data_IF_557908003656
#
_entry.id   IF_557908003656
#
_cell.length_a   1.000
_cell.length_b   1.000
_cell.length_c   1.000
_cell.angle_alpha   90.00
_cell.angle_beta   90.00
_cell.angle_gamma   90.00
#
_symmetry.space_group_name_H-M   'P 1'
#
loop_
_entity.id
_entity.type
_entity.pdbx_description
1 polymer ?
#
# COMPACT_ATOMS: atom_id res chain seq x y z
N UNK A 1 18.32 4.50 -12.21
CA UNK A 1 19.25 4.31 -13.47
C UNK A 1 19.55 6.18 -13.97
N UNK A 2 20.46 5.65 -15.14
CA UNK A 2 20.92 6.81 -15.88
C UNK A 2 21.66 6.21 -17.26
N UNK A 3 21.02 7.30 -18.17
CA UNK A 3 21.33 6.87 -19.59
C UNK A 3 22.08 8.87 -20.00
N UNK A 4 23.23 8.02 -20.14
CA UNK A 4 24.52 9.31 -20.51
C UNK A 4 25.06 9.27 -22.10
N UNK A 5 24.75 10.30 -22.83
CA UNK A 5 25.54 10.68 -23.94
C UNK A 5 26.90 10.99 -23.98
N UNK A 6 27.72 10.44 -24.24
CA UNK A 6 29.06 10.81 -24.75
C UNK A 6 29.95 10.74 -25.84
N UNK A 7 30.32 12.13 -26.59
CA UNK A 7 30.97 12.10 -27.92
C UNK A 7 30.02 11.42 -28.81
N UNK A 8 28.17 11.33 -28.61
CA UNK A 8 26.93 11.48 -29.71
C UNK A 8 26.50 9.78 -29.45
N UNK A 9 27.47 8.92 -28.79
CA UNK A 9 27.12 7.70 -28.50
C UNK A 9 26.65 7.41 -26.61
N UNK A 10 25.28 6.56 -26.62
CA UNK A 10 24.68 6.54 -25.51
C UNK A 10 25.31 5.43 -24.69
N UNK A 11 25.31 5.43 -23.42
CA UNK A 11 25.85 4.44 -22.39
C UNK A 11 24.49 4.73 -21.19
N UNK A 12 24.27 3.31 -20.93
CA UNK A 12 23.56 3.13 -20.05
C UNK A 12 24.31 2.22 -18.10
N UNK A 13 23.40 2.87 -16.75
CA UNK A 13 24.08 2.34 -16.26
C UNK A 13 22.68 2.47 -15.25
N UNK A 14 23.31 1.29 -14.86
CA UNK A 14 22.09 0.62 -13.42
C UNK A 14 23.10 0.81 -12.56
N UNK A 15 22.07 1.69 -11.07
CA UNK A 15 22.43 1.88 -9.87
C UNK A 15 22.17 0.38 -9.20
N UNK A 16 23.18 -0.09 -8.25
CA UNK A 16 22.59 -1.19 -7.23
C UNK A 16 23.51 -0.75 -6.35
N UNK A 17 22.83 -1.12 -5.33
CA UNK A 17 23.06 -0.91 -3.65
C UNK A 17 24.32 -1.98 -3.52
N UNK A 18 25.20 -1.88 -2.59
CA UNK A 18 26.06 -2.55 -2.16
C UNK A 18 26.40 -2.44 -0.84
N UNK A 19 25.59 -3.20 -0.30
CA UNK A 19 25.84 -2.31 1.12
C UNK A 19 25.68 -1.53 1.99
N UNK A 20 26.13 -0.27 2.26
CA UNK A 20 25.84 1.02 2.52
C UNK A 20 26.20 2.01 1.76
N UNK A 21 26.29 1.70 0.06
CA UNK A 21 26.84 2.53 -0.56
C UNK A 21 26.10 2.04 -2.01
N UNK A 22 25.87 3.18 -2.88
CA UNK A 22 25.00 2.69 -4.01
C UNK A 22 25.91 2.96 -5.34
N UNK A 23 26.43 2.31 -6.24
CA UNK A 23 27.12 2.20 -6.97
C UNK A 23 26.29 1.51 -8.52
N UNK A 24 27.35 2.14 -9.49
CA UNK A 24 26.33 2.58 -11.18
C UNK A 24 27.44 0.94 -11.38
N UNK A 25 26.71 0.17 -12.49
CA UNK A 25 27.07 -1.06 -12.84
C UNK A 25 26.71 -0.34 -14.45
N UNK A 26 27.72 -0.53 -15.16
CA UNK A 26 27.77 -0.43 -16.50
C UNK A 26 26.66 -1.90 -17.27
N UNK A 27 25.98 -1.20 -18.14
CA UNK A 27 24.73 -2.19 -18.54
C UNK A 27 25.14 -2.26 -20.05
N UNK A 28 25.71 -0.97 -20.86
CA UNK A 28 25.76 -0.92 -22.82
C UNK A 28 25.79 0.23 -22.64
N UNK A 29 26.33 0.40 -24.34
CA UNK A 29 26.27 1.18 -24.93
C UNK A 29 25.42 0.95 -25.97
N UNK A 30 25.35 2.60 -27.23
CA UNK A 30 25.04 2.35 -28.25
C UNK A 30 23.01 2.03 -28.22
N UNK A 31 22.53 1.63 -29.11
CA UNK A 31 21.04 1.08 -29.31
C UNK A 31 20.64 0.09 -27.56
N UNK A 32 21.91 -0.86 -28.01
CA UNK A 32 21.34 -1.59 -26.54
C UNK A 32 21.39 -1.07 -25.38
N UNK A 33 21.80 0.79 -24.99
CA UNK A 33 21.92 1.82 -23.67
C UNK A 33 20.31 2.36 -23.82
N UNK A 34 19.91 2.36 -25.36
CA UNK A 34 18.50 3.06 -25.44
C UNK A 34 17.52 2.10 -24.89
N UNK A 35 17.56 0.63 -25.52
CA UNK A 35 16.63 -0.28 -25.19
C UNK A 35 16.34 -0.80 -23.88
N UNK A 36 17.85 -0.68 -22.94
CA UNK A 36 18.00 -1.19 -21.58
C UNK A 36 17.22 0.29 -20.69
N UNK A 37 17.43 1.47 -21.41
CA UNK A 37 16.68 2.28 -20.61
C UNK A 37 15.53 2.54 -20.37
N UNK A 38 14.43 2.24 -21.88
CA UNK A 38 13.29 1.92 -22.16
C UNK A 38 12.68 0.69 -21.65
N UNK A 39 13.17 -0.48 -21.17
CA UNK A 39 12.73 -1.50 -20.73
C UNK A 39 12.54 -1.03 -19.38
N UNK A 40 13.50 -0.61 -18.64
CA UNK A 40 13.53 -0.09 -17.19
C UNK A 40 12.56 0.81 -16.85
N UNK A 41 12.24 1.67 -18.05
CA UNK A 41 10.74 2.64 -17.84
C UNK A 41 10.02 1.70 -17.80
N UNK A 42 9.65 1.18 -18.69
CA UNK A 42 8.38 0.01 -18.71
C UNK A 42 8.12 -0.28 -17.88
N UNK A 43 8.97 -1.33 -16.85
CA UNK A 43 9.05 -2.51 -15.96
C UNK A 43 8.97 -0.55 -14.18
N UNK A 44 8.96 0.52 -14.18
CA UNK A 44 9.01 1.13 -13.22
C UNK A 44 7.59 1.88 -13.33
N UNK A 45 7.12 1.76 -14.48
CA UNK A 45 5.59 2.28 -15.29
C UNK A 45 4.78 0.97 -14.26
N UNK A 46 5.00 0.22 -15.14
CA UNK A 46 3.97 -1.07 -14.64
C UNK A 46 4.10 -1.72 -12.91
N UNK A 47 4.81 -1.35 -12.16
CA UNK A 47 5.56 -1.55 -10.90
C UNK A 47 4.56 -0.43 -10.48
N UNK A 48 4.39 1.26 -11.00
CA UNK A 48 3.81 2.12 -10.49
C UNK A 48 2.25 2.22 -10.49
N UNK A 49 1.85 1.32 -10.94
CA UNK A 49 0.03 0.69 -12.16
C UNK A 49 0.08 0.11 -11.14
N UNK A 50 0.27 -0.88 -10.80
CA UNK A 50 0.27 -1.70 -9.66
C UNK A 50 0.10 -1.92 -8.26
N UNK A 51 1.43 -1.19 -7.63
CA UNK A 51 1.26 -0.13 -6.78
C UNK A 51 -0.30 0.79 -6.49
N UNK A 52 -0.23 1.57 -7.39
CA UNK A 52 -1.30 2.66 -7.42
C UNK A 52 -2.93 1.68 -7.37
N UNK A 53 -3.27 0.28 -7.78
CA UNK A 53 -4.45 -0.52 -7.88
C UNK A 53 -4.26 -1.33 -6.52
N UNK A 54 -3.42 -1.60 -6.25
CA UNK A 54 -3.12 -2.37 -4.88
C UNK A 54 -3.53 -1.38 -3.73
N UNK A 55 -3.01 -0.10 -3.67
CA UNK A 55 -3.51 1.18 -2.40
C UNK A 55 -4.85 1.36 -3.14
N UNK A 56 -5.71 1.73 -4.09
CA UNK A 56 -6.81 2.03 -4.29
C UNK A 56 -7.50 0.81 -3.82
N UNK A 57 -7.39 0.16 -4.01
CA UNK A 57 -8.19 -1.14 -3.09
C UNK A 57 -8.10 -1.72 -1.97
N UNK A 58 -6.73 -1.40 -1.22
CA UNK A 58 -6.62 -1.09 0.48
C UNK A 58 -7.59 -0.52 0.82
N UNK A 59 -7.65 0.89 0.36
CA UNK A 59 -8.36 2.06 0.66
C UNK A 59 -9.49 1.81 0.68
N UNK A 60 -10.08 0.96 -0.27
CA UNK A 60 -11.80 1.05 -0.57
C UNK A 60 -11.90 -0.76 0.93
N UNK A 61 -11.33 -1.34 0.96
CA UNK A 61 -11.36 -2.34 1.99
C UNK A 61 -11.25 -1.03 3.42
N UNK A 62 -10.33 -0.68 3.45
CA UNK A 62 -10.05 0.40 5.13
C UNK A 62 -11.19 1.10 5.22
N UNK A 63 -11.86 1.85 4.21
CA UNK A 63 -13.34 2.29 4.34
C UNK A 63 -14.28 1.60 4.20
N UNK A 64 -14.98 0.62 3.81
CA UNK A 64 -15.72 -0.64 3.80
C UNK A 64 -15.38 -0.86 5.79
N UNK A 65 -14.32 -1.40 6.22
CA UNK A 65 -14.46 -1.55 7.23
C UNK A 65 -14.24 -0.63 8.90
N UNK A 66 -14.37 0.53 8.12
CA UNK A 66 -14.50 2.03 9.39
C UNK A 66 -15.59 1.90 9.35
N UNK A 67 -16.53 1.84 8.16
CA UNK A 67 -18.07 2.04 8.42
C UNK A 67 -19.00 0.85 8.77
N UNK A 68 -18.22 -0.42 8.37
CA UNK A 68 -18.92 -1.40 9.68
C UNK A 68 -18.67 -1.39 10.82
N UNK A 69 -17.23 -1.12 11.37
CA UNK A 69 -16.96 -0.11 12.65
C UNK A 69 -17.71 0.67 13.87
N UNK A 70 -17.80 1.83 12.80
CA UNK A 70 -19.26 2.75 13.09
C UNK A 70 -20.22 2.19 13.59
N UNK A 71 -20.98 1.26 12.26
CA UNK A 71 -22.48 1.00 12.92
C UNK A 71 -22.78 -0.32 13.74
N UNK A 72 -21.58 -1.02 13.76
CA UNK A 72 -20.87 -2.08 15.36
C UNK A 72 -21.62 -1.46 16.41
N UNK A 73 -20.70 -0.32 16.16
CA UNK A 73 -20.27 0.65 17.84
C UNK A 73 -21.79 1.24 17.81
N UNK A 74 -22.27 1.55 17.06
CA UNK A 74 -24.17 2.19 17.29
C UNK A 74 -24.66 1.89 17.69
N UNK A 75 -24.87 -0.08 16.92
CA UNK A 75 -25.48 -1.20 17.77
C UNK A 75 -25.54 -1.91 19.20
N UNK A 76 -24.23 -1.64 19.16
CA UNK A 76 -24.07 -1.55 20.71
C UNK A 76 -24.54 -0.58 21.36
N UNK A 77 -24.19 0.29 21.27
CA UNK A 77 -24.76 1.24 21.82
C UNK A 77 -26.17 1.70 22.44
N UNK A 78 -27.09 1.22 21.09
CA UNK A 78 -28.60 1.01 20.89
C UNK A 78 -28.78 -0.57 21.99
N UNK A 79 -28.20 -1.58 21.45
CA UNK A 79 -28.44 -2.53 22.45
C UNK A 79 -28.29 -2.27 23.67
N UNK A 80 -27.15 -1.33 24.11
CA UNK A 80 -26.85 -1.21 25.63
C UNK A 80 -28.14 -0.29 26.09
N UNK A 81 -28.47 0.44 26.05
CA UNK A 81 -29.69 1.50 26.22
C UNK A 81 -31.01 0.82 26.24
N UNK A 82 -31.19 -0.21 24.98
CA UNK A 82 -32.41 -1.40 25.31
C UNK A 82 -32.35 -2.29 26.56
N UNK A 83 -31.00 -3.11 27.08
CA UNK A 83 -30.83 -3.98 27.47
C UNK A 83 -30.96 -2.54 29.03
N UNK A 84 -30.65 -2.13 29.08
CA UNK A 84 -30.73 -1.13 30.62
C UNK A 84 -32.19 -0.90 30.78
N UNK A 85 -32.79 -0.41 30.01
CA UNK A 85 -33.82 -0.36 29.86
C UNK A 85 -34.79 -0.93 30.32
N UNK A 86 -34.69 -2.72 30.35
CA UNK A 86 -34.78 -3.68 30.23
C UNK A 86 -34.73 -4.64 31.85
N UNK A 87 -34.02 -3.52 32.53
CA UNK A 87 -33.53 -3.94 33.71
C UNK A 87 -32.31 -5.13 33.62
N UNK A 88 -31.16 -5.56 32.33
CA UNK A 88 -30.43 -5.69 32.41
C UNK A 88 -29.22 -5.17 32.39
N UNK A 89 -28.19 -5.82 32.75
CA UNK A 89 -26.85 -5.04 33.02
C UNK A 89 -25.26 -5.78 32.84
N UNK A 90 -23.98 -5.59 32.90
CA UNK A 90 -23.32 -5.97 32.37
C UNK A 90 -21.70 -6.26 33.56
N UNK A 91 -22.04 -7.38 34.48
CA UNK A 91 -21.55 -7.28 35.02
C UNK A 91 -20.28 -8.14 34.57
N UNK A 92 -18.80 -8.10 34.90
CA UNK A 92 -17.65 -8.98 34.08
C UNK A 92 -18.02 -9.10 32.51
N UNK A 93 -18.01 -8.13 32.00
CA UNK A 93 -18.39 -8.08 30.50
C UNK A 93 -19.52 -8.91 29.82
N UNK A 94 -20.23 -9.62 30.87
CA UNK A 94 -21.44 -10.68 30.89
C UNK A 94 -22.91 -10.04 30.77
N UNK A 95 -23.87 -9.61 29.96
CA UNK A 95 -25.26 -9.40 30.01
C UNK A 95 -26.10 -10.42 31.32
N UNK A 96 -26.99 -9.52 32.03
CA UNK A 96 -27.78 -10.46 33.49
C UNK A 96 -28.99 -9.34 33.98
N UNK A 97 -29.85 -9.97 34.15
CA UNK A 97 -31.18 -9.46 34.34
C UNK A 97 -31.21 -8.92 35.73
N UNK A 98 -31.42 -7.84 36.06
CA UNK A 98 -31.33 -7.68 37.62
C UNK A 98 -32.65 -8.86 37.83
N UNK A 99 -32.60 -9.10 39.12
CA UNK A 99 -33.92 -9.62 39.85
C UNK A 99 -34.51 -8.37 40.57
#
# INVERSE_FOLDING_TARGET
MALEIRNGRPYYYRKKRKGNKVISIYVGSGEFALVSADLDFYERYNNTQEKNLERKEQALHLQADNELKYLEEKLKELFTWIAVANGYHKPKRQWRKKR
#
